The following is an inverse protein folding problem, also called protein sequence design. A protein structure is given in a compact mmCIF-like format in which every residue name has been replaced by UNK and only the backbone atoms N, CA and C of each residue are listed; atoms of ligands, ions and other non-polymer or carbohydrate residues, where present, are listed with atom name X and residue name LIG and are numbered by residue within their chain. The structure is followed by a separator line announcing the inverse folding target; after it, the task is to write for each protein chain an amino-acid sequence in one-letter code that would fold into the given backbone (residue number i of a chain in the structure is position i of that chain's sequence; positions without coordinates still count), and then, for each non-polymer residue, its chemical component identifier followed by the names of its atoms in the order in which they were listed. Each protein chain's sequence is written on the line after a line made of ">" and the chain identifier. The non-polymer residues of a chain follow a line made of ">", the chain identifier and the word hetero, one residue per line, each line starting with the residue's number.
data_IF_293942828900
#
_entry.id   IF_293942828900
#
_cell.length_a   1.000
_cell.length_b   1.000
_cell.length_c   1.000
_cell.angle_alpha   90.00
_cell.angle_beta   90.00
_cell.angle_gamma   90.00
#
_symmetry.space_group_name_H-M   'P 1'
#
loop_
_entity.id
_entity.type
_entity.pdbx_description
1 polymer ?
#
# COMPACT_ATOMS: atom_id res chain seq x y z
N UNK A 1 26.40 -0.69 8.70
CA UNK A 1 25.67 -1.99 8.18
C UNK A 1 24.63 -1.82 6.87
N UNK A 2 25.18 -1.44 5.59
CA UNK A 2 24.21 -1.70 4.74
C UNK A 2 23.16 -1.18 4.40
N UNK A 3 22.86 -0.17 4.06
CA UNK A 3 21.53 0.13 3.73
C UNK A 3 21.16 -0.21 1.78
N UNK A 4 21.30 -1.34 2.01
CA UNK A 4 20.83 -1.89 0.54
C UNK A 4 19.22 -1.72 0.17
N UNK A 5 18.52 -1.53 1.49
CA UNK A 5 17.06 -1.58 0.96
C UNK A 5 16.13 -0.27 0.35
N UNK A 6 17.72 0.68 0.26
CA UNK A 6 16.99 2.30 0.02
C UNK A 6 17.02 2.45 -1.54
N UNK A 7 17.29 2.07 -2.45
CA UNK A 7 17.40 2.64 -3.43
C UNK A 7 15.97 2.43 -4.44
N UNK A 8 15.11 1.05 -4.34
CA UNK A 8 14.11 0.44 -4.94
C UNK A 8 13.15 1.51 -4.31
N UNK A 9 12.66 1.78 -2.90
CA UNK A 9 12.25 2.51 -2.25
C UNK A 9 12.23 3.89 -2.69
N UNK A 10 13.40 4.96 -2.63
CA UNK A 10 13.40 5.86 -3.18
C UNK A 10 12.87 6.15 -4.37
N UNK A 11 13.28 5.26 -5.54
CA UNK A 11 12.46 5.17 -7.11
C UNK A 11 11.20 5.13 -6.87
N UNK A 12 10.81 4.51 -6.20
CA UNK A 12 9.13 4.13 -5.96
C UNK A 12 8.99 5.41 -5.42
N UNK A 13 9.42 6.25 -4.25
CA UNK A 13 8.39 7.54 -4.44
C UNK A 13 8.39 8.72 -5.52
N UNK A 14 9.85 8.42 -6.11
CA UNK A 14 9.93 9.09 -7.48
C UNK A 14 8.98 8.72 -8.57
N UNK A 15 8.83 7.62 -8.33
CA UNK A 15 8.23 7.04 -9.94
C UNK A 15 7.05 6.39 -9.41
N UNK A 16 6.47 6.72 -8.39
CA UNK A 16 4.89 6.63 -7.79
C UNK A 16 3.54 6.53 -8.58
N UNK A 17 3.53 7.13 -9.80
CA UNK A 17 2.38 6.75 -10.62
C UNK A 17 3.09 5.96 -11.67
N UNK A 18 3.39 5.94 -12.32
CA UNK A 18 4.41 4.88 -13.27
C UNK A 18 4.66 3.53 -12.30
N UNK A 19 4.63 3.74 -10.97
CA UNK A 19 4.82 2.35 -10.77
C UNK A 19 3.37 1.60 -10.41
N UNK A 20 2.70 2.48 -9.97
CA UNK A 20 0.58 2.38 -9.86
C UNK A 20 0.33 1.88 -11.41
N UNK A 21 0.86 2.68 -12.22
CA UNK A 21 -0.03 2.40 -13.80
C UNK A 21 0.62 1.07 -14.18
N UNK A 22 2.30 0.43 -13.52
CA UNK A 22 2.55 -0.87 -14.66
C UNK A 22 1.75 -1.81 -13.15
N UNK A 23 1.81 -2.17 -12.14
CA UNK A 23 1.59 -2.83 -11.28
C UNK A 23 -0.12 -3.01 -11.02
N UNK A 24 -0.59 -1.99 -10.92
CA UNK A 24 -1.86 -1.69 -10.26
C UNK A 24 -3.09 -0.52 -10.94
N UNK A 25 -2.77 -0.87 -12.25
CA UNK A 25 -3.32 0.04 -13.31
C UNK A 25 -5.06 0.51 -12.35
N UNK A 26 -5.93 0.14 -12.25
CA UNK A 26 -7.38 0.30 -11.64
C UNK A 26 -6.88 1.37 -10.19
N UNK A 27 -5.85 1.04 -9.85
CA UNK A 27 -5.69 2.17 -8.32
C UNK A 27 -4.95 3.36 -8.88
N UNK A 28 -4.16 3.10 -10.37
CA UNK A 28 -3.76 4.78 -10.77
C UNK A 28 -5.09 5.10 -11.38
N UNK A 29 -5.70 4.98 -12.12
CA UNK A 29 -7.04 5.08 -12.84
C UNK A 29 -7.85 6.10 -11.59
N UNK A 30 -8.01 5.61 -10.57
CA UNK A 30 -8.76 6.36 -9.34
C UNK A 30 -8.22 7.25 -8.98
N UNK A 31 -6.57 7.54 -9.00
CA UNK A 31 -6.09 8.75 -7.80
C UNK A 31 -5.97 9.72 -9.05
N UNK A 32 -6.48 11.15 -8.71
CA UNK A 32 -6.38 12.55 -9.24
C UNK A 32 -4.76 12.84 -8.69
N UNK A 33 -4.04 12.59 -10.01
CA UNK A 33 -2.58 12.99 -10.14
C UNK A 33 -2.83 14.57 -10.18
N UNK A 34 -3.59 15.77 -10.47
CA UNK A 34 -3.77 16.93 -10.53
C UNK A 34 -3.18 17.73 -9.18
N UNK A 35 -3.58 16.63 -8.06
CA UNK A 35 -3.25 16.91 -6.49
C UNK A 35 -1.78 16.17 -6.24
N UNK A 36 -0.84 15.93 -7.17
CA UNK A 36 -0.02 14.76 -6.47
C UNK A 36 -0.04 13.81 -5.35
N UNK A 37 1.13 13.61 -4.97
CA UNK A 37 0.97 12.50 -3.71
C UNK A 37 2.33 12.72 -2.68
N UNK A 38 1.82 12.52 -1.47
CA UNK A 38 2.61 12.61 -0.41
C UNK A 38 3.61 11.92 0.06
N UNK A 39 4.42 11.56 0.35
CA UNK A 39 5.09 10.48 1.10
C UNK A 39 4.87 10.55 2.98
N UNK A 40 4.14 9.54 3.76
CA UNK A 40 4.44 10.09 4.83
C UNK A 40 5.16 8.95 5.74
N UNK A 41 5.98 9.24 6.75
CA UNK A 41 6.80 8.20 7.55
C UNK A 41 6.38 7.57 8.36
N UNK A 42 6.89 6.28 7.91
CA UNK A 42 6.59 5.25 8.46
C UNK A 42 6.72 5.33 10.49
N UNK A 43 7.77 5.58 10.58
CA UNK A 43 8.24 5.38 11.88
C UNK A 43 7.50 5.46 13.00
N UNK A 44 6.21 6.35 12.50
CA UNK A 44 5.21 6.32 14.41
C UNK A 44 4.20 5.17 14.11
N UNK A 45 4.42 4.05 13.41
CA UNK A 45 3.88 2.93 13.93
C UNK A 45 4.65 1.85 14.76
N UNK A 46 5.40 2.49 15.26
CA UNK A 46 5.92 1.30 16.55
C UNK A 46 5.75 2.06 17.94
N UNK A 47 4.88 0.94 18.85
CA UNK A 47 4.76 1.00 20.42
C UNK A 47 6.04 0.91 21.30
N UNK A 48 5.67 2.01 22.35
CA UNK A 48 7.30 1.36 23.56
C UNK A 48 7.23 -0.16 23.97
N UNK A 49 6.54 -1.52 23.30
CA UNK A 49 7.11 -2.60 23.69
C UNK A 49 7.14 -3.25 22.12
N UNK A 50 7.03 -3.01 21.14
CA UNK A 50 7.43 -3.20 19.73
C UNK A 50 8.46 -2.33 19.34
N UNK A 51 9.49 -3.40 18.81
CA UNK A 51 10.56 -2.48 17.83
C UNK A 51 9.71 -1.78 16.66
N UNK A 52 10.25 -0.23 16.45
CA UNK A 52 9.62 0.07 15.86
C UNK A 52 9.51 -0.31 13.96
N UNK A 53 8.75 -0.74 13.53
CA UNK A 53 8.51 -1.49 12.50
C UNK A 53 8.28 -0.67 11.47
N UNK A 54 8.92 -0.51 10.23
CA UNK A 54 8.62 0.56 9.07
C UNK A 54 7.99 -0.03 8.92
N UNK A 55 7.04 0.37 8.02
CA UNK A 55 6.62 0.10 6.35
C UNK A 55 7.33 0.05 5.37
N UNK A 56 7.47 -0.54 4.36
CA UNK A 56 8.23 0.24 3.57
C UNK A 56 7.93 1.24 2.25
N UNK A 57 6.96 1.18 2.14
CA UNK A 57 6.04 2.65 0.98
C UNK A 57 4.96 3.63 1.86
N UNK A 58 4.36 4.07 2.42
CA UNK A 58 3.23 5.06 2.79
C UNK A 58 3.02 5.94 1.56
N UNK A 59 1.85 6.35 1.07
CA UNK A 59 1.63 7.55 0.36
C UNK A 59 0.46 8.03 1.26
N UNK A 60 0.47 8.89 0.47
CA UNK A 60 -0.96 10.26 1.11
C UNK A 60 -1.20 10.15 -1.02
N UNK A 61 -2.99 10.17 -1.19
CA UNK A 61 -2.97 10.43 -2.54
C UNK A 61 -4.87 11.07 -2.59
N UNK A 62 -4.89 11.47 -3.16
CA UNK A 62 -6.50 11.94 -3.42
C UNK A 62 -7.12 11.60 -4.92
N UNK A 63 -8.65 11.02 -3.85
CA UNK A 63 -9.14 10.13 -4.85
C UNK A 63 -9.82 10.65 -6.02
N UNK A 64 -10.07 10.26 -7.17
CA UNK A 64 -10.67 11.01 -8.50
C UNK A 64 -12.49 10.42 -8.28
N UNK A 65 -13.11 10.30 -7.01
CA UNK A 65 -14.20 10.21 -6.55
C UNK A 65 -15.48 11.59 -6.69
N UNK A 66 -15.06 12.22 -7.29
CA UNK A 66 -15.34 14.10 -6.77
C UNK A 66 -15.88 14.53 -5.40
N UNK A 67 -15.74 13.42 -4.44
CA UNK A 67 -15.70 14.16 -3.51
C UNK A 67 -13.94 14.57 -2.64
N UNK A 68 -13.07 14.35 -3.49
CA UNK A 68 -11.80 14.62 -3.13
C UNK A 68 -11.13 14.07 -1.36
N UNK A 69 -11.39 12.51 -1.90
CA UNK A 69 -11.11 11.77 -0.68
C UNK A 69 -9.75 11.77 -0.51
N UNK A 70 -8.84 11.94 0.74
CA UNK A 70 -7.45 11.73 0.79
C UNK A 70 -7.70 10.57 1.36
N UNK A 71 -6.96 9.14 0.67
CA UNK A 71 -6.69 7.53 1.08
C UNK A 71 -4.93 7.94 1.72
N UNK A 72 -4.62 6.40 1.95
CA UNK A 72 -3.46 6.17 2.34
C UNK A 72 -2.88 4.77 1.77
N UNK A 73 -1.99 4.63 0.60
CA UNK A 73 -1.40 3.89 -0.17
C UNK A 73 -0.37 3.15 0.65
N UNK A 74 -0.61 2.05 1.53
CA UNK A 74 0.74 1.20 1.49
C UNK A 74 1.15 0.03 0.62
N UNK A 75 2.26 0.64 0.14
CA UNK A 75 2.84 -0.59 -0.62
C UNK A 75 4.00 -1.47 0.32
N UNK A 76 3.84 -2.68 -0.16
CA UNK A 76 4.89 -3.88 0.30
C UNK A 76 5.15 -4.29 -0.84
N UNK A 77 6.86 -4.83 -0.26
CA UNK A 77 7.44 -5.52 -1.46
C UNK A 77 8.08 -6.64 -0.79
N UNK A 78 7.65 -8.01 -1.25
CA UNK A 78 8.15 -9.08 -0.79
C UNK A 78 9.30 -9.86 -1.89
N UNK A 79 10.57 -10.24 -1.76
CA UNK A 79 11.63 -10.88 -2.32
C UNK A 79 11.84 -12.37 -2.02
N UNK A 80 10.89 -12.30 0.10
CA UNK A 80 11.12 -13.16 -0.11
C UNK A 80 10.31 -14.60 0.80
N UNK A 81 10.37 -15.89 0.33
CA UNK A 81 9.55 -16.49 1.10
C UNK A 81 9.26 -16.58 2.76
N UNK A 82 7.92 -15.68 3.17
CA UNK A 82 7.79 -15.31 4.86
C UNK A 82 6.46 -16.15 5.38
N UNK A 83 6.29 -16.90 6.20
CA UNK A 83 5.18 -17.90 6.89
C UNK A 83 4.35 -16.66 7.60
N UNK A 84 4.66 -15.59 7.72
CA UNK A 84 4.34 -14.93 8.62
C UNK A 84 3.66 -13.49 8.07
N UNK A 85 3.82 -13.22 6.68
CA UNK A 85 3.49 -12.98 6.06
C UNK A 85 2.43 -11.83 5.58
N UNK A 86 1.56 -12.59 5.73
CA UNK A 86 0.00 -12.20 5.68
C UNK A 86 -0.37 -11.46 6.85
N UNK A 87 -0.54 -12.17 8.14
CA UNK A 87 -0.20 -11.42 9.74
C UNK A 87 0.56 -10.13 10.10
N UNK A 88 1.48 -9.81 9.02
CA UNK A 88 1.97 -8.73 8.93
C UNK A 88 1.43 -7.69 8.66
N UNK A 89 1.07 -8.11 7.37
CA UNK A 89 0.63 -7.40 6.33
C UNK A 89 -0.50 -6.67 7.03
N UNK A 90 -1.74 -7.55 7.59
CA UNK A 90 -2.72 -7.54 8.49
C UNK A 90 -2.52 -6.66 9.55
N UNK A 91 -1.31 -6.64 9.97
CA UNK A 91 -0.86 -5.85 11.44
C UNK A 91 -1.12 -4.24 10.92
N UNK A 92 0.11 -4.26 9.88
CA UNK A 92 0.41 -3.01 9.39
C UNK A 92 -1.11 -2.06 8.73
N UNK A 93 -1.74 -2.87 7.74
CA UNK A 93 -2.73 -2.01 7.39
C UNK A 93 -3.89 -1.51 8.81
N UNK A 94 -4.04 -2.35 9.96
CA UNK A 94 -4.93 -2.01 11.19
C UNK A 94 -4.28 -0.95 11.69
N UNK A 95 -3.29 -0.87 11.87
CA UNK A 95 -1.82 0.36 12.57
C UNK A 95 -2.04 1.76 11.96
N UNK A 96 -1.71 0.97 10.23
CA UNK A 96 -1.88 2.92 9.90
C UNK A 96 -3.19 3.10 9.93
N UNK A 97 -4.53 2.46 9.65
CA UNK A 97 -5.87 2.80 9.63
C UNK A 97 -6.11 3.96 11.37
N UNK A 98 -5.58 2.94 12.65
CA UNK A 98 -5.64 3.39 13.49
C UNK A 98 -4.97 4.49 14.03
N UNK A 99 -4.18 4.57 13.09
CA UNK A 99 -2.99 5.96 13.70
C UNK A 99 -3.46 7.14 13.13
N UNK A 100 -3.79 7.16 11.82
CA UNK A 100 -4.31 8.27 10.67
C UNK A 100 -5.64 8.65 10.26
N UNK A 101 -6.26 7.27 11.01
CA UNK A 101 -7.83 7.31 11.23
C UNK A 101 -8.20 7.68 9.13
N UNK A 102 -7.62 7.68 8.83
CA UNK A 102 -8.08 7.63 6.84
C UNK A 102 -8.13 6.19 6.37
N UNK A 103 -9.02 6.34 5.39
CA UNK A 103 -9.15 5.14 4.45
C UNK A 103 -7.48 4.44 3.81
N UNK A 104 -7.39 2.94 4.01
CA UNK A 104 -6.19 2.33 3.90
C UNK A 104 -6.31 1.38 2.38
N UNK A 105 -5.17 1.48 1.17
CA UNK A 105 -5.17 0.63 0.14
C UNK A 105 -3.86 -0.04 0.68
N UNK A 106 -4.08 -1.12 1.05
CA UNK A 106 -2.66 -1.99 0.81
C UNK A 106 -2.34 -2.76 -0.29
N UNK A 107 -1.06 -2.45 -1.49
CA UNK A 107 -0.56 -3.14 -2.06
C UNK A 107 0.56 -3.60 -2.23
N UNK A 108 0.82 -5.16 -2.46
CA UNK A 108 1.51 -5.80 -2.63
C UNK A 108 2.26 -6.21 -3.77
N UNK A 109 4.08 -6.61 -3.88
CA UNK A 109 4.20 -6.83 -5.16
C UNK A 109 5.10 -8.30 -4.27
N UNK A 110 5.44 -9.62 -5.45
CA UNK A 110 5.44 -10.20 -4.39
C UNK A 110 6.44 -10.77 -5.54
N UNK A 111 7.75 -10.61 -5.43
CA UNK A 111 9.21 -10.98 -6.22
C UNK A 111 9.67 -12.49 -6.43
N UNK A 112 8.40 -13.30 -5.57
CA UNK A 112 8.92 -14.55 -5.89
C UNK A 112 9.53 -15.21 -7.19
N UNK A 113 10.15 -16.65 -7.89
CA UNK A 113 10.72 -17.15 -8.67
C UNK A 113 9.73 -18.21 -8.70
N UNK A 114 8.67 -18.40 -8.16
CA UNK A 114 7.95 -19.73 -7.78
C UNK A 114 6.66 -19.79 -8.15
N UNK A 115 6.61 -20.34 -9.44
CA UNK A 115 5.31 -19.97 -10.50
C UNK A 115 4.30 -21.06 -9.92
N UNK A 116 3.78 -21.78 -8.13
CA UNK A 116 3.56 -22.18 -7.58
C UNK A 116 2.96 -21.61 -6.43
N UNK A 117 3.05 -20.83 -5.87
CA UNK A 117 2.56 -20.42 -4.83
C UNK A 117 1.90 -18.76 -5.09
N UNK A 118 0.23 -18.69 -4.93
CA UNK A 118 0.04 -17.33 -4.88
C UNK A 118 -0.80 -17.51 -3.16
N UNK A 119 -0.23 -16.82 -2.50
CA UNK A 119 -1.00 -16.83 -0.99
C UNK A 119 -2.82 -16.58 -1.53
N UNK A 120 -3.66 -18.08 -1.56
CA UNK A 120 -4.49 -17.99 -2.11
C UNK A 120 -5.40 -17.02 -1.18
N UNK A 121 -6.13 -16.47 -2.27
CA UNK A 121 -7.31 -15.47 -2.17
C UNK A 121 -7.36 -14.68 -0.79
N UNK A 122 -6.28 -13.73 -0.69
CA UNK A 122 -6.60 -12.17 -0.25
C UNK A 122 -7.29 -11.64 -1.50
N UNK A 123 -8.03 -12.16 -2.31
CA UNK A 123 -8.44 -11.05 -3.52
C UNK A 123 -9.99 -10.20 -2.61
N UNK A 124 -9.69 -9.92 -1.54
CA UNK A 124 -10.34 -8.10 -1.11
C UNK A 124 -9.57 -7.16 -1.56
N UNK A 125 -9.90 -6.91 -2.30
CA UNK A 125 -10.62 -5.18 -2.90
C UNK A 125 -10.77 -4.54 -1.76
N UNK A 126 -9.93 -3.94 -0.52
CA UNK A 126 -10.35 -3.57 0.57
C UNK A 126 -10.69 -1.90 -0.44
N UNK A 127 -11.44 -1.64 -1.53
CA UNK A 127 -12.44 -0.43 -1.49
C UNK A 127 -13.44 -0.71 -0.35
N UNK A 128 -13.08 -0.17 0.61
CA UNK A 128 -13.85 0.09 1.77
C UNK A 128 -14.59 2.05 1.19
N UNK A 129 -14.71 2.41 -0.41
CA UNK A 129 -16.06 3.38 -0.29
C UNK A 129 -17.32 2.46 0.14
N UNK A 130 -17.57 3.49 1.70
CA UNK A 130 -19.25 3.09 1.95
C UNK A 130 -19.42 3.82 0.61
N UNK A 131 -20.08 3.71 -0.49
CA UNK A 131 -20.83 4.35 -1.58
C UNK A 131 -21.26 3.17 -2.69
N UNK A 132 -22.52 2.63 -2.04
CA UNK A 132 -23.95 2.43 -3.59
C UNK A 132 -23.44 2.82 -4.58
N UNK A 133 -22.52 1.92 -5.65
CA UNK A 133 -22.35 1.74 -7.12
C UNK A 133 -22.94 0.43 -7.86
N UNK A 134 -23.47 0.20 -8.83
CA UNK A 134 -24.23 -0.74 -10.01
C UNK A 134 -23.06 -1.58 -10.60
N UNK A 135 -23.19 -2.41 -10.61
CA UNK A 135 -22.24 -3.19 -12.12
C UNK A 135 -23.47 -3.58 -13.24
N UNK A 136 -23.17 -3.29 -14.31
CA UNK A 136 -23.69 -3.50 -15.21
C UNK A 136 -22.49 -4.55 -15.60
N UNK A 137 -22.96 -5.68 -16.55
CA UNK A 137 -22.55 -6.91 -17.06
C UNK A 137 -21.66 -6.78 -18.29
#
# INVERSE_FOLDING_TARGET
>A
MTDFDSPWKEALHVYFPQFLELLFPEVHHAIDWSHGCQVLESELLGSANTTARRVDVLMEVTMLDGQATCILVHVEVQNQHDAQFAERLFDYHYRIRLHFGRPVCTLVVLGDASSGWRPDSTRRSCWAADTDSTFQS
#
